data_IF_123164540504
#
_entry.id   IF_123164540504
#
_cell.length_a   1.000
_cell.length_b   1.000
_cell.length_c   1.000
_cell.angle_alpha   90.00
_cell.angle_beta   90.00
_cell.angle_gamma   90.00
#
_symmetry.space_group_name_H-M   'P 1'
#
loop_
_entity.id
_entity.type
_entity.pdbx_description
1 polymer ?
#
# COMPACT_ATOMS: atom_id res chain seq x y z
N UNK A 1 19.28 -14.75 -6.56
CA UNK A 1 18.69 -15.70 -5.67
C UNK A 1 17.19 -16.39 -5.52
N UNK A 2 17.41 -17.24 -6.25
CA UNK A 2 15.82 -18.23 -6.58
C UNK A 2 14.47 -17.76 -5.15
N UNK A 3 14.91 -17.70 -4.28
CA UNK A 3 13.97 -17.15 -2.99
C UNK A 3 13.01 -15.84 -3.63
N UNK A 4 13.56 -15.35 -4.03
CA UNK A 4 13.62 -13.73 -4.28
C UNK A 4 12.95 -13.58 -5.67
N UNK A 5 12.90 -14.64 -6.80
CA UNK A 5 12.52 -14.38 -7.95
C UNK A 5 11.20 -14.53 -8.06
N UNK A 6 10.97 -13.63 -8.88
CA UNK A 6 9.39 -13.29 -9.37
C UNK A 6 9.21 -13.76 -11.00
N UNK A 7 9.98 -14.02 -11.42
CA UNK A 7 9.95 -14.48 -12.77
C UNK A 7 8.67 -15.51 -12.81
N UNK A 8 7.83 -14.65 -14.05
CA UNK A 8 6.06 -15.86 -14.40
C UNK A 8 5.44 -15.34 -13.48
N UNK A 9 5.63 -14.63 -12.30
CA UNK A 9 4.69 -13.58 -11.41
C UNK A 9 4.03 -12.75 -12.34
N UNK A 10 2.45 -12.59 -12.18
CA UNK A 10 2.02 -10.90 -12.25
C UNK A 10 1.50 -10.45 -10.86
N UNK A 11 2.18 -9.23 -11.18
CA UNK A 11 1.84 -8.15 -9.74
C UNK A 11 0.67 -6.96 -10.42
N UNK A 12 -0.67 -6.87 -9.28
CA UNK A 12 -0.93 -5.75 -9.78
C UNK A 12 -0.87 -4.81 -8.49
N UNK A 13 -0.36 -3.66 -8.76
CA UNK A 13 -0.46 -2.87 -7.80
C UNK A 13 -1.17 -1.21 -7.60
N UNK A 14 -2.21 -1.53 -6.81
CA UNK A 14 -3.20 -0.25 -6.79
C UNK A 14 -2.30 0.99 -5.96
N UNK A 15 -2.74 1.93 -6.70
CA UNK A 15 -2.04 2.93 -5.59
C UNK A 15 -0.19 3.11 -6.79
N UNK A 16 0.00 2.32 -7.83
CA UNK A 16 1.34 2.22 -8.11
C UNK A 16 2.29 3.75 -8.57
N UNK A 17 0.68 4.80 -8.76
CA UNK A 17 1.03 6.41 -9.31
C UNK A 17 1.44 7.18 -8.21
N UNK A 18 1.77 6.38 -6.93
CA UNK A 18 2.45 7.35 -5.68
C UNK A 18 3.43 6.86 -5.13
N UNK A 19 3.95 6.83 -4.24
CA UNK A 19 5.68 7.17 -3.77
C UNK A 19 5.81 5.87 -3.49
N UNK A 20 5.07 5.43 -2.34
CA UNK A 20 4.87 4.07 -1.61
C UNK A 20 5.03 3.00 -3.22
N UNK A 21 3.91 2.81 -3.12
CA UNK A 21 3.16 1.87 -4.17
C UNK A 21 3.81 1.93 -5.64
N UNK A 22 4.36 3.32 -6.08
CA UNK A 22 5.60 3.13 -7.01
C UNK A 22 7.11 2.23 -6.85
N UNK A 23 7.66 2.76 -5.70
CA UNK A 23 8.75 1.79 -5.37
C UNK A 23 8.39 0.50 -4.95
N UNK A 24 6.87 0.23 -4.66
CA UNK A 24 6.95 -1.29 -4.53
C UNK A 24 6.56 -2.03 -6.25
N UNK A 25 6.21 -1.26 -7.10
CA UNK A 25 5.71 -1.67 -8.41
C UNK A 25 7.15 -2.03 -8.85
N UNK A 26 8.20 -0.89 -8.71
CA UNK A 26 9.44 -1.19 -9.77
C UNK A 26 10.17 -2.08 -8.71
N UNK A 27 10.41 -2.32 -7.46
CA UNK A 27 11.12 -3.31 -6.93
C UNK A 27 10.11 -4.95 -7.53
N UNK A 28 9.31 -5.15 -7.33
CA UNK A 28 8.17 -6.28 -7.65
C UNK A 28 8.96 -6.32 -9.31
N UNK A 29 9.37 -5.83 -10.39
CA UNK A 29 9.22 -5.73 -11.56
C UNK A 29 11.17 -5.79 -11.44
N UNK A 30 11.55 -4.95 -10.60
CA UNK A 30 13.04 -5.80 -10.76
C UNK A 30 13.47 -7.43 -10.10
N UNK A 31 12.45 -7.91 -9.25
CA UNK A 31 12.47 -8.87 -8.96
C UNK A 31 12.09 -9.78 -10.00
N UNK A 32 11.20 -9.71 -11.18
CA UNK A 32 11.27 -10.31 -12.21
C UNK A 32 9.57 -10.48 -12.60
N UNK A 33 8.91 -10.04 -11.91
CA UNK A 33 7.36 -9.70 -12.42
C UNK A 33 6.85 -9.09 -13.18
N UNK A 34 6.02 -9.10 -13.78
CA UNK A 34 5.54 -8.72 -14.68
C UNK A 34 4.18 -7.94 -14.28
N UNK A 35 4.43 -5.80 -14.22
CA UNK A 35 3.59 -5.69 -13.40
C UNK A 35 2.84 -4.57 -14.17
N UNK A 36 1.55 -4.87 -13.40
CA UNK A 36 0.39 -3.71 -13.68
C UNK A 36 0.04 -2.70 -12.78
N UNK A 37 0.47 -1.25 -13.55
CA UNK A 37 0.56 -0.04 -12.42
C UNK A 37 -0.84 0.06 -12.65
N UNK A 38 -1.58 0.18 -11.43
CA UNK A 38 -3.00 0.74 -11.58
C UNK A 38 -2.90 1.96 -10.64
N UNK A 39 -3.84 3.09 -11.12
CA UNK A 39 -3.95 4.35 -10.55
C UNK A 39 -4.97 4.93 -11.82
N UNK A 40 -5.32 6.39 -10.71
CA UNK A 40 -6.36 7.18 -11.40
C UNK A 40 -5.56 8.94 -12.41
N UNK A 41 -4.28 8.40 -12.42
CA UNK A 41 -3.41 9.49 -13.03
C UNK A 41 -2.71 9.01 -14.43
N UNK A 42 -2.82 9.27 -15.38
CA UNK A 42 -2.36 8.63 -16.56
C UNK A 42 -0.86 8.91 -16.34
N UNK A 43 -0.57 9.88 -16.68
CA UNK A 43 1.15 10.69 -16.51
C UNK A 43 2.27 10.37 -15.44
N UNK A 44 1.60 10.02 -14.86
CA UNK A 44 2.08 9.70 -13.36
C UNK A 44 2.36 7.73 -13.65
N UNK A 45 1.32 7.25 -14.01
CA UNK A 45 1.44 5.75 -14.62
C UNK A 45 2.10 5.64 -15.61
N UNK A 46 2.04 6.33 -16.91
CA UNK A 46 2.87 6.19 -17.75
C UNK A 46 4.38 6.70 -17.41
N UNK A 47 4.56 7.73 -16.36
CA UNK A 47 6.22 7.67 -15.99
C UNK A 47 6.55 6.61 -15.14
N UNK A 48 5.69 6.09 -14.08
CA UNK A 48 6.34 5.32 -13.45
C UNK A 48 6.67 3.53 -14.66
N UNK A 49 6.42 3.70 -15.53
CA UNK A 49 6.18 2.63 -16.31
C UNK A 49 7.13 2.90 -17.00
N UNK A 50 7.83 4.02 -17.75
CA UNK A 50 8.87 4.31 -18.06
C UNK A 50 10.04 4.15 -17.28
N UNK A 51 10.39 4.77 -16.38
CA UNK A 51 10.82 4.12 -15.30
C UNK A 51 10.81 2.68 -14.96
N UNK A 52 10.03 1.30 -14.80
CA UNK A 52 10.27 0.09 -14.94
C UNK A 52 11.11 -0.01 -16.29
N UNK A 53 10.64 0.42 -16.88
CA UNK A 53 11.00 -0.65 -18.31
C UNK A 53 12.67 0.22 -18.41
N UNK A 54 13.00 1.19 -18.19
CA UNK A 54 14.34 1.60 -18.23
C UNK A 54 15.08 1.07 -17.69
N UNK A 55 14.55 0.96 -16.45
CA UNK A 55 15.78 -0.18 -15.80
C UNK A 55 15.61 -1.85 -15.75
N UNK A 56 14.85 -2.22 -17.05
CA UNK A 56 15.12 -3.75 -17.72
C UNK A 56 13.76 -4.42 -17.24
N UNK A 57 12.88 -3.87 -16.17
CA UNK A 57 11.48 -4.48 -16.09
C UNK A 57 10.34 -4.79 -16.73
N UNK A 58 9.32 -5.22 -16.40
CA UNK A 58 8.18 -5.32 -17.21
C UNK A 58 7.07 -5.19 -16.43
N UNK A 59 6.72 -3.56 -17.65
CA UNK A 59 5.47 -3.10 -16.93
C UNK A 59 4.22 -2.40 -18.06
N UNK A 60 3.24 -1.98 -17.89
CA UNK A 60 2.09 -1.62 -18.41
C UNK A 60 1.08 -0.66 -17.31
N UNK A 61 0.84 0.17 -17.93
CA UNK A 61 -0.22 1.25 -16.73
C UNK A 61 -1.81 0.84 -17.10
N UNK A 62 -2.70 0.47 -16.34
CA UNK A 62 -4.07 0.47 -16.37
C UNK A 62 -4.93 1.78 -15.69
N UNK A 63 -5.72 2.40 -16.22
CA UNK A 63 -6.12 3.21 -15.88
C UNK A 63 -7.49 2.59 -15.03
N UNK A 64 -7.39 3.13 -13.54
CA UNK A 64 -8.41 2.72 -12.38
C UNK A 64 -8.79 3.48 -11.23
N UNK A 65 -10.01 3.49 -10.86
CA UNK A 65 -10.15 4.30 -9.77
C UNK A 65 -10.49 2.85 -9.01
N UNK A 66 -10.03 2.42 -7.75
CA UNK A 66 -10.33 1.72 -6.82
C UNK A 66 -11.19 1.62 -6.11
N UNK A 67 -12.18 2.80 -5.80
CA UNK A 67 -13.24 2.99 -5.54
C UNK A 67 -14.29 2.72 -6.28
N UNK A 68 -13.96 2.60 -7.70
CA UNK A 68 -15.17 1.74 -8.33
C UNK A 68 -15.23 0.32 -9.04
N UNK A 69 -16.03 -0.32 -8.62
CA UNK A 69 -16.17 -1.83 -9.23
C UNK A 69 -15.63 -1.84 -10.94
N UNK A 70 -16.35 -1.20 -11.53
CA UNK A 70 -16.39 -1.29 -12.93
C UNK A 70 -14.89 -1.14 -13.43
N UNK A 71 -14.13 -0.32 -12.71
CA UNK A 71 -13.07 0.41 -13.29
C UNK A 71 -12.60 -0.91 -12.62
N UNK A 72 -12.01 -1.29 -11.75
CA UNK A 72 -11.14 -2.22 -11.24
C UNK A 72 -11.67 -3.67 -12.44
N UNK A 73 -12.73 -3.98 -12.60
CA UNK A 73 -13.14 -4.95 -13.39
C UNK A 73 -12.93 -5.26 -14.60
N UNK A 74 -12.66 -3.82 -15.46
CA UNK A 74 -12.17 -3.32 -16.43
C UNK A 74 -10.61 -3.44 -16.67
N UNK A 75 -9.88 -3.26 -15.77
CA UNK A 75 -8.91 -3.43 -15.26
C UNK A 75 -8.27 -4.65 -15.40
N UNK A 76 -8.62 -5.51 -14.40
CA UNK A 76 -8.62 -6.48 -14.29
C UNK A 76 -8.45 -7.91 -15.36
N UNK A 77 -9.43 -7.70 -16.27
CA UNK A 77 -9.79 -8.15 -17.72
C UNK A 77 -8.47 -7.42 -18.78
N UNK A 78 -8.03 -6.36 -18.98
CA UNK A 78 -7.34 -5.55 -19.68
C UNK A 78 -5.71 -6.37 -18.99
N UNK A 79 -5.55 -6.23 -17.56
CA UNK A 79 -4.34 -6.97 -17.11
C UNK A 79 -4.30 -8.22 -17.30
N UNK A 80 -5.46 -9.07 -17.49
CA UNK A 80 -5.29 -10.47 -17.86
C UNK A 80 -5.18 -10.85 -19.21
N UNK A 81 -5.23 -10.12 -19.96
CA UNK A 81 -4.93 -10.16 -21.66
C UNK A 81 -4.04 -9.80 -21.92
N UNK A 82 -3.38 -9.00 -21.26
CA UNK A 82 -1.76 -8.29 -21.85
C UNK A 82 -0.57 -8.91 -20.60
N UNK A 83 -0.99 -8.89 -19.82
CA UNK A 83 0.52 -9.42 -18.66
C UNK A 83 0.19 -10.78 -18.48
N UNK A 84 -0.98 -11.59 -18.00
CA UNK A 84 -0.94 -12.61 -17.98
C UNK A 84 -2.61 -12.80 -16.50
N UNK A 85 -2.76 -13.81 -16.04
CA UNK A 85 -3.43 -13.90 -14.76
C UNK A 85 -2.57 -13.44 -13.32
N UNK A 86 -3.27 -12.52 -12.66
CA UNK A 86 -2.90 -11.39 -11.51
C UNK A 86 -2.11 -12.61 -10.45
N UNK A 87 -1.22 -12.90 -9.92
CA UNK A 87 -0.54 -13.76 -8.72
C UNK A 87 -0.30 -12.98 -7.85
N UNK A 88 -0.02 -12.02 -7.51
CA UNK A 88 0.39 -10.85 -6.75
C UNK A 88 -0.55 -9.50 -6.86
N UNK A 89 -1.16 -9.53 -5.51
CA UNK A 89 -2.11 -7.92 -5.43
C UNK A 89 -1.58 -7.14 -4.67
N UNK A 90 -1.05 -5.80 -4.47
CA UNK A 90 -0.34 -5.30 -3.77
C UNK A 90 -1.43 -3.84 -3.99
N UNK A 91 -2.01 -3.92 -2.09
CA UNK A 91 -2.75 -2.22 -2.47
C UNK A 91 -1.90 -1.78 -1.37
N UNK A 92 -1.82 -0.70 -1.60
CA UNK A 92 -1.15 0.71 -1.86
C UNK A 92 -2.11 1.96 -2.02
N UNK A 93 -3.39 1.92 -1.98
CA UNK A 93 -3.90 3.45 -2.62
C UNK A 93 -4.84 3.50 -1.29
N UNK A 94 -4.29 4.96 -0.55
CA UNK A 94 -5.29 5.58 -0.04
C UNK A 94 -3.98 7.09 0.65
N UNK A 95 -4.26 7.62 1.69
CA UNK A 95 -3.97 8.68 2.42
C UNK A 95 -5.05 9.38 3.29
N UNK A 96 -4.19 10.31 3.99
CA UNK A 96 -5.30 11.33 4.45
C UNK A 96 -5.08 12.47 3.90
N UNK A 97 -6.86 13.03 4.46
CA UNK A 97 -7.65 14.60 3.73
C UNK A 97 -7.08 15.17 4.83
N UNK A 98 -7.07 16.28 4.40
CA UNK A 98 -6.96 17.72 5.18
C UNK A 98 -8.91 18.30 6.01
N UNK A 99 -9.41 17.20 4.82
CA UNK A 99 -10.99 17.61 5.40
C UNK A 99 -11.31 16.99 6.91
N UNK A 100 -10.68 15.77 6.96
CA UNK A 100 -10.59 15.13 8.41
C UNK A 100 -9.42 14.85 8.67
N UNK A 101 -8.81 15.88 8.89
CA UNK A 101 -7.50 16.31 9.55
C UNK A 101 -7.87 17.15 10.61
N UNK A 102 -7.92 16.58 12.20
CA UNK A 102 -8.25 17.03 13.88
C UNK A 102 -6.99 18.31 14.13
N UNK A 103 -7.40 19.53 13.77
CA UNK A 103 -6.95 20.20 14.42
C UNK A 103 -7.04 21.81 15.40
N UNK A 104 -6.63 22.29 16.20
CA UNK A 104 -6.95 23.40 17.23
C UNK A 104 -8.41 24.31 16.85
N UNK A 105 -8.31 24.61 15.24
CA UNK A 105 -9.43 25.12 14.70
C UNK A 105 -10.75 24.41 14.09
N UNK A 106 -10.17 23.15 13.85
CA UNK A 106 -11.20 22.08 13.07
C UNK A 106 -10.86 20.52 14.81
N UNK A 107 -11.92 21.20 15.75
CA UNK A 107 -11.69 19.75 16.42
C UNK A 107 -12.75 18.27 15.71
N UNK A 108 -12.87 17.38 16.46
CA UNK A 108 -13.14 15.93 16.49
C UNK A 108 -14.64 16.60 15.74
N UNK A 109 -15.56 16.76 16.28
CA UNK A 109 -17.28 17.08 16.18
C UNK A 109 -17.53 18.14 15.71
N UNK A 110 -16.74 18.87 14.82
CA UNK A 110 -16.91 19.50 13.53
C UNK A 110 -16.32 19.21 12.07
N UNK A 111 -15.49 17.41 12.11
CA UNK A 111 -15.43 16.96 10.83
C UNK A 111 -17.13 16.56 10.60
N UNK A 112 -17.10 17.08 9.20
CA UNK A 112 -18.25 16.34 8.22
C UNK A 112 -18.27 14.99 8.12
N UNK A 113 -19.92 14.19 9.03
CA UNK A 113 -20.01 13.02 8.28
C UNK A 113 -19.40 12.39 6.94
N UNK A 114 -19.46 12.92 5.82
CA UNK A 114 -19.39 12.92 4.87
C UNK A 114 -17.85 12.92 4.08
N UNK A 115 -17.49 13.84 5.10
CA UNK A 115 -15.57 13.76 4.50
C UNK A 115 -15.15 12.76 5.49
N UNK A 116 -15.66 12.03 5.98
CA UNK A 116 -15.15 11.08 7.21
C UNK A 116 -15.48 9.63 6.02
N UNK A 117 -16.52 9.60 6.10
CA UNK A 117 -17.29 8.62 5.28
C UNK A 117 -16.11 8.54 3.89
N UNK A 118 -16.24 9.11 2.66
CA UNK A 118 -15.21 9.61 1.95
C UNK A 118 -13.77 9.37 2.27
N UNK A 119 -13.28 9.84 3.25
CA UNK A 119 -11.85 8.94 4.07
C UNK A 119 -11.33 7.91 4.44
N UNK A 120 -12.66 7.68 4.96
CA UNK A 120 -12.73 6.20 5.31
C UNK A 120 -12.81 5.13 4.10
N UNK A 121 -13.64 5.09 3.18
CA UNK A 121 -13.77 4.27 1.72
C UNK A 121 -12.76 4.59 0.85
N UNK A 122 -11.73 5.40 1.21
CA UNK A 122 -10.57 5.82 0.03
C UNK A 122 -9.63 4.57 0.90
N UNK A 123 -9.25 4.51 2.15
CA UNK A 123 -8.53 3.73 2.71
C UNK A 123 -8.59 2.29 3.08
N UNK A 124 -9.99 1.71 3.38
CA UNK A 124 -10.79 0.74 3.38
C UNK A 124 -11.44 -0.20 2.22
N UNK A 125 -12.29 1.05 1.65
CA UNK A 125 -13.27 -0.25 0.55
C UNK A 125 -12.29 0.42 -0.73
N UNK A 126 -12.11 1.13 -1.08
CA UNK A 126 -11.48 1.45 -2.53
C UNK A 126 -9.64 0.73 -2.15
N UNK A 127 -9.43 1.13 -1.11
CA UNK A 127 -7.89 1.10 -0.72
C UNK A 127 -7.68 -0.33 -0.55
N UNK A 128 -8.48 -1.42 0.16
CA UNK A 128 -8.11 -2.81 0.12
C UNK A 128 -9.44 -3.90 -0.40
N UNK A 129 -10.85 -3.44 0.25
CA UNK A 129 -12.10 -4.26 -0.13
C UNK A 129 -12.23 -4.70 -1.55
N UNK A 130 -12.94 -3.65 -2.09
CA UNK A 130 -12.49 -4.06 -3.75
C UNK A 130 -11.65 -4.52 -4.63
N UNK A 131 -10.35 -4.20 -4.47
CA UNK A 131 -9.55 -4.77 -4.98
C UNK A 131 -9.52 -6.02 -4.60
N UNK A 132 -9.18 -6.81 -3.21
CA UNK A 132 -9.65 -8.13 -2.76
C UNK A 132 -10.38 -8.65 -3.34
N UNK A 133 -11.64 -8.17 -3.05
CA UNK A 133 -13.13 -8.61 -3.77
C UNK A 133 -13.17 -8.94 -5.63
N UNK A 134 -12.35 -8.06 -6.18
CA UNK A 134 -12.33 -8.37 -7.74
C UNK A 134 -11.00 -9.66 -7.93
N UNK A 135 -9.61 -9.18 -7.18
CA UNK A 135 -8.72 -10.12 -7.94
C UNK A 135 -8.66 -11.39 -7.05
N UNK A 136 -8.77 -11.51 -5.80
CA UNK A 136 -9.05 -12.78 -4.96
C UNK A 136 -9.59 -13.70 -5.38
N UNK A 137 -11.12 -13.93 -6.05
CA UNK A 137 -11.55 -15.06 -6.65
C UNK A 137 -11.27 -15.80 -7.31
N UNK A 138 -10.58 -14.73 -8.56
CA UNK A 138 -9.45 -15.51 -9.56
C UNK A 138 -8.24 -16.34 -8.76
N UNK A 139 -7.45 -15.62 -7.82
CA UNK A 139 -6.69 -16.40 -7.04
C UNK A 139 -6.87 -17.83 -6.59
N UNK A 140 -8.08 -17.64 -5.66
CA UNK A 140 -8.59 -18.77 -4.83
C UNK A 140 -8.99 -19.56 -5.38
N UNK A 141 -9.64 -19.59 -7.01
CA UNK A 141 -10.18 -20.45 -7.94
C UNK A 141 -8.65 -21.55 -8.31
N UNK A 142 -7.44 -20.62 -8.64
CA UNK A 142 -6.33 -21.59 -9.11
C UNK A 142 -5.33 -22.28 -7.86
N UNK A 143 -5.31 -21.56 -7.08
CA UNK A 143 -5.06 -21.69 -5.34
C UNK A 143 -3.76 -21.75 -5.39
N UNK A 144 -3.55 -20.59 -6.29
CA UNK A 144 -2.12 -19.32 -5.91
C UNK A 144 -2.68 -17.97 -6.03
N UNK A 145 -2.00 -17.38 -5.22
CA UNK A 145 -1.99 -16.02 -4.74
C UNK A 145 -1.47 -15.02 -3.73
N UNK A 146 -0.67 -14.40 -3.66
CA UNK A 146 -0.26 -13.53 -2.42
C UNK A 146 -0.88 -12.27 -2.83
N UNK A 147 -1.57 -11.80 -1.96
CA UNK A 147 -2.28 -10.29 -1.52
C UNK A 147 -1.52 -9.24 -0.29
N UNK A 148 -0.98 -8.40 -0.31
CA UNK A 148 -0.43 -7.24 0.57
C UNK A 148 -0.99 -5.97 0.45
N UNK A 149 -1.59 -5.80 1.65
CA UNK A 149 -2.08 -4.64 2.47
C UNK A 149 -1.33 -3.75 2.38
N UNK A 150 -0.93 -2.12 2.48
CA UNK A 150 0.04 -1.36 3.21
C UNK A 150 -1.13 -1.22 4.27
N UNK A 151 -0.65 -1.14 5.25
CA UNK A 151 -1.37 -0.53 6.62
C UNK A 151 -1.00 0.84 7.14
N UNK A 152 -0.32 0.95 7.93
CA UNK A 152 0.24 1.96 8.78
C UNK A 152 0.24 1.69 10.17
N UNK A 153 1.75 2.59 10.74
CA UNK A 153 2.17 2.91 12.49
C UNK A 153 0.68 2.95 12.97
N UNK A 154 -0.41 4.19 12.08
CA UNK A 154 -1.41 4.43 12.97
C UNK A 154 -2.72 3.48 13.21
N UNK A 155 -2.30 2.38 12.70
CA UNK A 155 -3.22 1.19 12.24
C UNK A 155 -2.67 0.58 13.70
N UNK A 156 -1.71 0.82 15.05
CA UNK A 156 -1.19 0.06 16.16
C UNK A 156 -1.52 1.04 16.74
N UNK A 157 -1.34 2.25 17.04
CA UNK A 157 -0.97 3.39 17.78
C UNK A 157 -1.90 4.53 17.35
N UNK A 158 -2.93 5.32 18.33
CA UNK A 158 -3.48 6.55 17.72
C UNK A 158 -2.90 7.82 17.54
N UNK A 159 -2.62 7.96 16.19
CA UNK A 159 -1.32 9.29 15.71
C UNK A 159 -2.62 10.46 15.67
N UNK A 160 -1.90 11.58 16.62
CA UNK A 160 -2.45 12.94 16.44
C UNK A 160 -2.90 12.79 14.81
N UNK A 161 -4.52 14.05 15.36
CA UNK A 161 -4.59 14.85 13.85
C UNK A 161 -5.63 13.53 13.03
N UNK A 162 -5.06 12.26 12.75
CA UNK A 162 -5.80 11.45 12.00
C UNK A 162 -6.29 10.52 11.96
N UNK A 163 -7.52 10.81 12.70
CA UNK A 163 -8.40 10.01 13.46
C UNK A 163 -9.23 9.01 12.31
N UNK A 164 -9.61 9.22 11.24
CA UNK A 164 -10.54 8.34 9.96
C UNK A 164 -9.55 7.78 9.12
N UNK A 165 -8.10 8.32 9.19
CA UNK A 165 -7.34 7.74 8.08
C UNK A 165 -6.77 5.86 9.26
N UNK A 166 -6.58 6.65 10.65
CA UNK A 166 -6.00 5.50 11.72
C UNK A 166 -7.33 4.60 11.94
N UNK A 167 -8.39 4.82 12.05
CA UNK A 167 -9.39 4.04 11.69
C UNK A 167 -9.48 3.08 11.01
N UNK A 168 -9.52 3.54 9.66
CA UNK A 168 -9.69 2.85 8.80
C UNK A 168 -8.44 1.85 8.70
N UNK A 169 -6.59 2.14 8.80
CA UNK A 169 -5.67 1.49 8.85
C UNK A 169 -5.90 0.57 9.75
N UNK A 170 -6.43 0.42 11.10
CA UNK A 170 -6.72 -0.46 12.09
C UNK A 170 -7.97 -1.32 11.33
N UNK A 171 -8.97 -0.95 10.55
CA UNK A 171 -9.58 -2.15 9.86
C UNK A 171 -9.13 -2.86 9.06
N UNK A 172 -8.03 -2.25 8.02
CA UNK A 172 -6.97 -3.26 6.93
C UNK A 172 -6.31 -4.23 8.21
N UNK A 173 -5.72 -4.06 9.27
CA UNK A 173 -5.23 -4.95 9.52
C UNK A 173 -5.91 -6.31 10.10
N UNK A 174 -7.30 -5.79 10.52
CA UNK A 174 -8.35 -7.24 10.83
C UNK A 174 -8.96 -7.48 9.61
N UNK A 175 -9.19 -6.85 8.61
CA UNK A 175 -9.51 -7.16 7.15
C UNK A 175 -8.67 -8.17 6.73
N UNK A 176 -6.84 -7.71 7.01
CA UNK A 176 -6.23 -8.72 6.26
C UNK A 176 -6.11 -10.05 6.95
N UNK A 177 -6.61 -9.95 8.46
CA UNK A 177 -6.12 -11.21 9.32
C UNK A 177 -7.35 -12.22 8.54
N UNK A 178 -8.72 -11.72 8.87
CA UNK A 178 -9.77 -12.35 7.99
C UNK A 178 -9.75 -12.52 6.82
N UNK A 179 -9.40 -12.03 6.06
CA UNK A 179 -8.50 -12.37 4.75
C UNK A 179 -7.86 -13.91 4.44
N UNK A 180 -6.94 -13.74 5.43
CA UNK A 180 -5.78 -14.87 5.62
C UNK A 180 -6.46 -16.08 5.69
N UNK A 181 -7.08 -15.79 7.16
CA UNK A 181 -7.93 -17.37 7.03
C UNK A 181 -8.91 -17.98 6.09
N UNK A 182 -9.83 -16.86 5.66
CA UNK A 182 -10.94 -17.59 4.91
C UNK A 182 -10.07 -18.27 3.46
N UNK A 183 -8.85 -17.44 3.25
CA UNK A 183 -8.44 -17.86 1.68
C UNK A 183 -6.95 -18.70 1.84
N UNK A 184 -6.26 -18.79 3.03
CA UNK A 184 -5.18 -19.44 3.21
C UNK A 184 -6.03 -21.36 2.74
N UNK A 185 -6.62 -21.70 2.92
CA UNK A 185 -7.18 -23.15 2.81
C UNK A 185 -7.23 -22.97 1.21
N UNK A 186 -7.28 -21.98 0.48
CA UNK A 186 -7.49 -21.90 -1.01
C UNK A 186 -6.29 -21.62 -1.70
N UNK A 187 -4.76 -21.59 -1.07
CA UNK A 187 -3.87 -21.37 -1.38
C UNK A 187 -3.24 -20.03 -1.79
N UNK A 188 -4.12 -19.28 -1.29
CA UNK A 188 -4.23 -17.42 -1.20
C UNK A 188 -3.63 -16.92 0.13
N UNK A 189 -2.51 -16.62 0.21
CA UNK A 189 -1.73 -15.70 1.30
C UNK A 189 -2.31 -14.50 1.24
N UNK A 190 -2.75 -13.63 2.05
CA UNK A 190 -2.99 -12.54 2.75
C UNK A 190 -2.17 -11.81 3.83
N UNK A 191 -1.16 -10.93 3.95
CA UNK A 191 -0.60 -10.23 4.68
C UNK A 191 -0.88 -8.88 4.32
N UNK A 192 0.11 -8.55 5.66
CA UNK A 192 0.22 -6.26 5.60
C UNK A 192 1.48 -6.12 5.81
N UNK A 193 2.17 -4.89 5.03
CA UNK A 193 3.23 -4.04 5.52
C UNK A 193 2.71 -2.71 6.43
N UNK A 194 3.33 -2.67 7.73
CA UNK A 194 2.91 -1.63 8.27
C UNK A 194 4.03 -0.40 8.06
N UNK A 195 4.22 0.87 7.00
CA UNK A 195 5.20 1.44 7.35
C UNK A 195 5.21 2.74 8.50
N UNK A 196 6.25 2.82 8.79
CA UNK A 196 6.44 4.19 9.50
C UNK A 196 6.48 5.32 8.81
N UNK A 197 7.07 6.28 9.04
CA UNK A 197 7.17 7.72 8.25
C UNK A 197 8.07 7.79 7.38
N UNK A 198 7.00 8.00 6.02
CA UNK A 198 7.84 8.34 4.82
C UNK A 198 7.90 9.65 4.06
N UNK A 199 8.81 10.48 4.07
CA UNK A 199 8.08 11.75 3.13
C UNK A 199 7.78 11.75 1.87
N UNK A 200 6.59 12.21 1.26
CA UNK A 200 5.98 12.34 -0.25
C UNK A 200 5.63 13.66 -0.79
N UNK A 201 5.54 14.07 -1.74
CA UNK A 201 5.04 15.36 -2.04
C UNK A 201 3.83 16.01 -1.39
N UNK A 202 3.11 15.38 -1.40
CA UNK A 202 1.98 15.54 -0.21
C UNK A 202 1.94 16.03 1.09
N UNK A 203 3.27 15.05 1.96
CA UNK A 203 3.23 15.44 2.93
C UNK A 203 4.68 16.33 3.50
N UNK A 204 5.40 16.89 2.53
CA UNK A 204 6.16 17.62 2.46
C UNK A 204 6.08 18.96 3.39
N UNK A 205 5.25 20.04 3.01
CA UNK A 205 5.19 21.30 3.64
C UNK A 205 4.66 20.63 5.63
N UNK A 206 4.02 19.46 5.87
CA UNK A 206 4.03 19.08 6.84
C UNK A 206 4.86 18.83 7.78
N UNK A 207 5.92 18.36 7.02
CA UNK A 207 7.21 18.03 7.48
C UNK A 207 8.43 19.01 7.50
N UNK A 208 8.57 20.08 6.57
CA UNK A 208 9.48 20.93 6.58
C UNK A 208 9.13 21.63 6.35
N UNK A 209 9.25 23.29 6.60
CA UNK A 209 9.67 24.84 6.50
C UNK A 209 9.93 24.92 5.08
N UNK A 210 9.75 26.20 4.55
CA UNK A 210 10.32 26.31 3.50
C UNK A 210 11.64 26.66 3.17
N UNK A 211 12.39 26.96 4.48
CA UNK A 211 14.00 27.06 4.26
C UNK A 211 14.36 25.79 4.47
N UNK A 212 13.56 24.51 4.13
CA UNK A 212 13.67 23.29 4.30
C UNK A 212 14.39 22.57 5.85
N UNK A 213 14.25 23.50 6.61
CA UNK A 213 14.30 22.95 8.40
C UNK A 213 13.11 22.03 8.37
N UNK A 214 13.32 21.10 9.53
CA UNK A 214 12.69 19.93 10.17
C UNK A 214 11.40 21.18 10.54
N UNK A 215 10.15 20.72 10.38
CA UNK A 215 8.97 21.09 11.41
C UNK A 215 9.06 20.63 13.09
N UNK A 216 8.25 21.61 13.61
CA UNK A 216 8.13 20.60 15.19
C UNK A 216 7.36 19.43 15.38
N UNK A 217 6.68 19.11 13.86
CA UNK A 217 6.20 17.42 13.87
C UNK A 217 7.48 16.81 13.31
N UNK A 218 8.06 17.47 12.80
CA UNK A 218 8.93 16.33 12.16
C UNK A 218 10.16 15.67 13.16
N UNK A 219 10.53 16.99 13.98
CA UNK A 219 11.15 16.96 15.65
C UNK A 219 10.55 15.87 16.23
N UNK A 220 9.09 15.78 17.09
CA UNK A 220 8.46 14.77 17.21
C UNK A 220 8.41 13.27 16.76
N UNK A 221 8.34 13.16 15.47
CA UNK A 221 8.42 12.21 14.34
C UNK A 221 9.89 11.25 14.69
N UNK A 222 10.84 12.36 14.51
CA UNK A 222 11.92 11.59 14.48
C UNK A 222 12.56 11.29 16.01
N UNK A 223 11.97 12.00 17.13
CA UNK A 223 12.66 11.98 18.35
C UNK A 223 11.89 10.51 19.21
N UNK A 224 10.37 9.84 18.25
CA UNK A 224 9.94 8.71 18.60
C UNK A 224 10.31 7.66 17.57
N UNK A 225 11.14 8.06 16.59
CA UNK A 225 11.84 6.87 15.85
C UNK A 225 13.00 6.32 16.13
N UNK A 226 13.39 5.51 16.49
CA UNK A 226 14.80 4.78 17.32
C UNK A 226 15.66 5.06 15.97
N UNK A 227 15.78 4.93 14.50
CA UNK A 227 16.54 5.23 13.64
C UNK A 227 16.93 6.43 13.75
N UNK A 228 15.93 7.77 14.26
CA UNK A 228 16.45 9.19 13.94
C UNK A 228 16.05 10.01 12.55
N UNK A 229 15.27 8.81 11.81
CA UNK A 229 15.39 9.03 10.72
C UNK A 229 14.13 8.81 9.73
N UNK A 230 13.36 9.50 8.73
CA UNK A 230 12.64 9.25 8.00
C UNK A 230 12.58 7.65 6.99
N UNK A 231 11.94 6.55 6.38
CA UNK A 231 12.24 5.91 6.02
C UNK A 231 11.87 6.03 4.64
N UNK A 232 12.64 5.90 3.16
CA UNK A 232 12.81 5.47 2.21
C UNK A 232 12.07 4.68 1.37
N UNK A 233 10.73 5.50 0.34
CA UNK A 233 10.17 4.35 -0.06
C UNK A 233 10.97 3.30 -1.09
N UNK A 234 12.01 2.98 -1.10
CA UNK A 234 12.87 1.49 -1.49
C UNK A 234 13.19 0.49 -0.22
N UNK A 235 13.10 1.09 0.72
CA UNK A 235 12.82 0.25 2.54
C UNK A 235 11.97 -0.66 2.65
N UNK A 236 10.96 -0.10 1.07
CA UNK A 236 9.85 -1.47 1.48
C UNK A 236 9.78 -2.57 0.75
N UNK A 237 10.46 -2.35 -0.12
CA UNK A 237 10.82 -3.54 -1.24
C UNK A 237 10.78 -4.46 -1.00
N UNK A 238 11.84 -4.48 0.34
CA UNK A 238 12.47 -6.23 0.82
C UNK A 238 11.04 -6.69 1.05
N UNK A 239 10.34 -6.43 2.13
CA UNK A 239 9.19 -6.92 2.75
C UNK A 239 8.24 -7.26 1.25
N UNK A 240 8.11 -6.22 0.35
CA UNK A 240 7.02 -6.91 -0.28
C UNK A 240 7.51 -7.67 -1.27
N UNK A 241 8.71 -8.01 -1.56
CA UNK A 241 9.07 -9.39 -2.29
C UNK A 241 8.94 -10.52 -1.57
N UNK A 242 9.67 -10.83 -0.61
CA UNK A 242 9.65 -11.74 0.87
C UNK A 242 8.35 -11.96 0.84
N UNK A 243 6.80 -11.26 1.14
CA UNK A 243 5.86 -11.84 1.17
C UNK A 243 5.09 -11.78 -0.33
N UNK A 244 5.68 -11.31 -1.24
CA UNK A 244 4.89 -11.91 -3.10
C UNK A 244 5.53 -12.89 -3.32
N UNK A 245 6.90 -13.64 -2.67
CA UNK A 245 7.75 -14.78 -3.30
C UNK A 245 6.87 -16.12 -2.66
N UNK A 246 6.21 -17.14 -3.10
CA UNK A 246 5.91 -17.88 -2.14
C UNK A 246 7.03 -18.91 -2.03
N UNK A 247 7.84 -18.97 -2.90
CA UNK A 247 9.42 -19.69 -1.90
C UNK A 247 9.98 -19.53 -0.97
N UNK A 248 9.75 -17.92 -0.47
CA UNK A 248 10.12 -17.28 0.54
C UNK A 248 9.25 -16.98 1.71
N UNK A 249 7.90 -16.97 1.71
CA UNK A 249 6.76 -16.59 2.37
C UNK A 249 5.46 -17.52 2.11
N UNK A 250 6.11 -19.11 1.72
CA UNK A 250 4.70 -20.20 1.41
C UNK A 250 3.87 -20.17 2.81
N UNK A 251 4.54 -20.01 4.23
CA UNK A 251 3.75 -20.38 5.58
C UNK A 251 3.28 -19.04 6.26
N UNK A 252 4.20 -18.10 5.33
CA UNK A 252 3.43 -16.45 5.95
C UNK A 252 2.08 -16.14 5.77
N UNK A 253 1.32 -16.23 6.44
CA UNK A 253 -0.56 -15.41 5.99
C UNK A 253 -0.82 -15.20 7.02
N UNK A 254 -1.70 -13.90 7.33
CA UNK A 254 -2.34 -12.88 8.55
C UNK A 254 -0.95 -12.12 8.94
N UNK A 255 -0.19 -12.41 8.58
CA UNK A 255 0.93 -11.59 9.29
C UNK A 255 1.04 -9.69 8.77
N UNK A 256 1.90 -9.50 9.78
CA UNK A 256 1.94 -7.78 9.80
C UNK A 256 3.70 -7.33 9.80
N UNK A 257 4.34 -6.89 8.97
CA UNK A 257 5.44 -7.08 9.15
C UNK A 257 5.72 -5.17 8.75
N UNK A 258 6.06 -4.55 10.16
CA UNK A 258 7.00 -3.22 10.63
C UNK A 258 8.27 -2.84 9.53
N UNK A 259 8.16 -1.72 8.88
CA UNK A 259 9.21 -0.95 7.97
C UNK A 259 8.84 0.35 8.67
N UNK A 260 9.31 0.24 10.05
CA UNK A 260 8.61 1.90 10.76
C UNK A 260 10.10 2.56 11.57
N UNK A 261 11.86 2.05 11.10
CA UNK A 261 12.39 2.25 11.65
C UNK A 261 12.79 2.59 13.27
N UNK A 262 11.49 1.45 13.98
CA UNK A 262 11.43 0.94 15.47
C UNK A 262 10.40 2.06 15.80
N UNK A 263 9.71 2.71 15.60
CA UNK A 263 8.91 4.05 15.81
C UNK A 263 7.59 3.29 16.65
N UNK A 264 7.09 1.59 16.59
CA UNK A 264 6.03 0.97 16.95
C UNK A 264 7.16 0.61 18.55
N UNK A 265 8.12 0.36 18.11
CA UNK A 265 8.89 -0.38 19.45
C UNK A 265 9.08 0.40 20.80
N UNK A 266 9.35 1.99 20.18
CA UNK A 266 9.48 3.00 21.60
C UNK A 266 8.98 3.26 22.61
N UNK A 267 8.93 3.14 23.91
CA UNK A 267 8.39 3.62 24.76
C UNK A 267 8.86 4.61 25.59
N UNK A 268 8.39 4.57 27.24
CA UNK A 268 8.61 5.58 27.78
C UNK A 268 10.45 5.24 27.88
#
# INVERSE_FOLDING_TARGET
MELFDLTGEVAVVIGATGVLGGAVAQGLAMAGAKVAVLGRNADRGHSRVKLIKGNGGTAAFFPADAQQRTGLATAHKAVSESLGEPTILVNAAGGNDLKVTVTPERPLQQIALEDWKENFDLNLVGGVLLPCQEFGPAMTQRGRGSIINIASVSAHIPLSRVVTYSAAKAAVLNLTQFLAREWAPKGVRVNSITPGFFPAEQNRKLLFNDDGSPTARTKSILGHTPMGRFGEAEELVGAAIFLASAKASSFVTGADIRVDGGFLSQTI
#
